data_IF_615074621393
#
_entry.id   IF_615074621393
#
_cell.length_a   1.000
_cell.length_b   1.000
_cell.length_c   1.000
_cell.angle_alpha   90.00
_cell.angle_beta   90.00
_cell.angle_gamma   90.00
#
_symmetry.space_group_name_H-M   'P 1'
#
loop_
_entity.id
_entity.type
_entity.pdbx_description
1 polymer ?
#
# COMPACT_ATOMS: atom_id res chain seq x y z
N UNK A 1 21.35 -83.47 -25.10
CA UNK A 1 20.17 -82.47 -24.79
C UNK A 1 20.62 -81.50 -24.06
N UNK A 2 20.40 -80.49 -24.66
CA UNK A 2 21.02 -78.83 -23.84
C UNK A 2 20.43 -78.13 -23.82
N UNK A 3 20.00 -77.76 -22.20
CA UNK A 3 18.84 -76.70 -22.00
C UNK A 3 19.35 -75.49 -21.97
N UNK A 4 18.90 -74.61 -22.57
CA UNK A 4 19.57 -73.35 -22.78
C UNK A 4 18.44 -72.50 -21.89
N UNK A 5 18.83 -71.92 -20.68
CA UNK A 5 18.23 -71.17 -19.71
C UNK A 5 18.72 -69.94 -19.64
N UNK A 6 17.20 -68.92 -20.92
CA UNK A 6 17.61 -67.89 -20.59
C UNK A 6 17.09 -66.94 -19.81
N UNK A 7 18.01 -66.09 -19.22
CA UNK A 7 17.25 -65.09 -18.20
C UNK A 7 17.05 -63.69 -19.00
N UNK A 8 15.93 -63.51 -18.91
CA UNK A 8 15.04 -62.09 -19.19
C UNK A 8 15.73 -61.51 -18.08
N UNK A 9 16.00 -59.85 -18.12
CA UNK A 9 16.91 -58.88 -17.61
C UNK A 9 15.51 -57.98 -17.66
N UNK A 10 14.34 -57.95 -16.91
CA UNK A 10 13.13 -56.82 -16.84
C UNK A 10 14.15 -55.32 -16.30
N UNK A 11 14.52 -54.61 -17.16
CA UNK A 11 14.90 -53.43 -16.79
C UNK A 11 13.94 -52.26 -15.92
N UNK A 12 13.21 -52.22 -14.96
CA UNK A 12 12.82 -51.63 -14.54
C UNK A 12 13.26 -49.82 -14.82
N UNK A 13 12.36 -49.45 -15.51
CA UNK A 13 12.93 -47.60 -15.13
C UNK A 13 11.93 -47.26 -14.58
N UNK A 14 12.74 -46.27 -13.45
CA UNK A 14 11.59 -45.23 -12.68
C UNK A 14 12.03 -44.31 -13.28
N UNK A 15 10.60 -43.66 -13.79
CA UNK A 15 10.40 -42.42 -14.63
C UNK A 15 9.79 -41.67 -12.86
N UNK A 16 11.21 -40.84 -12.83
CA UNK A 16 10.77 -39.55 -11.51
C UNK A 16 9.98 -38.72 -12.13
N UNK A 17 8.73 -39.09 -12.24
CA UNK A 17 7.78 -37.67 -12.82
C UNK A 17 8.52 -36.72 -11.83
N UNK A 18 8.86 -35.77 -12.30
CA UNK A 18 9.16 -34.39 -12.15
C UNK A 18 7.40 -33.57 -12.11
N UNK A 19 6.58 -33.84 -10.85
CA UNK A 19 5.81 -32.99 -10.13
C UNK A 19 5.92 -31.94 -10.65
N UNK A 20 5.67 -31.06 -11.54
CA UNK A 20 5.50 -29.44 -11.93
C UNK A 20 4.37 -29.06 -10.43
N UNK A 21 4.88 -28.36 -9.63
CA UNK A 21 4.33 -27.68 -8.83
C UNK A 21 3.68 -27.29 -9.47
N UNK A 22 2.23 -26.96 -8.97
CA UNK A 22 1.09 -26.08 -9.63
C UNK A 22 0.88 -25.16 -8.88
N UNK A 23 1.22 -23.88 -9.80
CA UNK A 23 1.59 -22.43 -9.22
C UNK A 23 0.24 -22.42 -8.73
N UNK A 24 0.83 -21.48 -7.64
CA UNK A 24 -0.66 -20.88 -6.98
C UNK A 24 -1.02 -19.57 -7.38
N UNK A 25 -2.35 -19.39 -7.34
CA UNK A 25 -2.75 -17.99 -8.38
C UNK A 25 -3.27 -17.21 -7.38
N UNK A 26 -2.44 -15.87 -7.42
CA UNK A 26 -2.95 -14.88 -6.24
C UNK A 26 -3.29 -13.71 -6.91
N UNK A 27 -5.13 -13.53 -6.77
CA UNK A 27 -5.86 -12.56 -7.38
C UNK A 27 -4.95 -11.21 -6.37
N UNK A 28 -4.17 -9.91 -7.29
CA UNK A 28 -3.63 -9.32 -6.26
C UNK A 28 -4.47 -7.75 -6.94
N UNK A 29 -5.20 -6.86 -5.54
CA UNK A 29 -5.25 -5.51 -6.57
C UNK A 29 -4.39 -4.18 -5.60
N UNK A 30 -4.36 -3.48 -6.38
CA UNK A 30 -3.90 -2.33 -6.05
C UNK A 30 -4.64 -1.49 -5.03
N UNK A 31 -4.00 -0.15 -4.46
CA UNK A 31 -4.70 0.52 -3.68
C UNK A 31 -4.98 1.80 -4.52
N UNK A 32 -5.03 2.00 -5.42
CA UNK A 32 -5.28 3.12 -6.50
C UNK A 32 -5.14 2.74 -7.54
N UNK A 33 -4.88 3.55 -8.72
CA UNK A 33 -4.62 3.94 -10.28
C UNK A 33 -2.81 3.49 -10.57
N UNK A 34 -2.37 2.79 -11.26
CA UNK A 34 -1.08 2.51 -11.74
C UNK A 34 -0.58 3.64 -11.58
N UNK A 35 1.03 4.08 -10.29
CA UNK A 35 1.46 5.20 -10.22
C UNK A 35 3.05 4.16 -10.21
N UNK A 36 4.20 5.03 -10.33
CA UNK A 36 5.53 4.56 -10.09
C UNK A 36 5.87 4.07 -8.83
N UNK A 37 5.37 4.69 -7.83
CA UNK A 37 5.33 3.70 -6.61
C UNK A 37 4.85 2.06 -6.35
N UNK A 38 4.14 1.86 -7.14
CA UNK A 38 3.75 0.62 -7.16
C UNK A 38 4.63 -0.60 -7.84
N UNK A 39 5.65 0.04 -8.60
CA UNK A 39 7.09 -0.35 -9.39
C UNK A 39 7.46 -2.02 -8.80
N UNK A 40 7.47 -2.06 -7.06
CA UNK A 40 8.04 -3.12 -6.47
C UNK A 40 6.96 -4.62 -7.18
N UNK A 41 5.93 -4.22 -7.28
CA UNK A 41 4.84 -5.66 -7.84
C UNK A 41 4.80 -5.75 -8.96
N UNK A 42 5.56 -4.75 -9.65
CA UNK A 42 5.71 -4.68 -11.40
C UNK A 42 7.03 -5.17 -11.67
N UNK A 43 7.76 -5.30 -10.98
CA UNK A 43 9.28 -5.09 -11.18
C UNK A 43 9.26 -6.83 -11.01
N UNK A 44 8.54 -7.14 -9.77
CA UNK A 44 8.50 -8.84 -9.28
C UNK A 44 8.17 -9.74 -10.40
N UNK A 45 6.31 -9.34 -10.71
CA UNK A 45 6.27 -9.42 -11.61
C UNK A 45 7.10 -9.52 -13.29
N UNK A 46 7.48 -8.63 -13.77
CA UNK A 46 8.46 -8.75 -15.07
C UNK A 46 9.59 -9.51 -15.03
N UNK A 47 10.54 -9.54 -13.89
CA UNK A 47 11.26 -10.55 -13.39
C UNK A 47 11.36 -11.67 -13.32
N UNK A 48 10.12 -12.24 -13.05
CA UNK A 48 9.43 -13.81 -12.88
C UNK A 48 9.60 -14.08 -11.31
N UNK A 49 9.41 -12.76 -10.22
CA UNK A 49 10.21 -13.65 -8.67
C UNK A 49 9.30 -14.39 -8.46
N UNK A 50 7.67 -13.66 -8.79
CA UNK A 50 7.21 -13.75 -7.79
C UNK A 50 6.69 -15.92 -8.70
N UNK A 51 6.76 -16.26 -9.88
CA UNK A 51 7.07 -17.33 -10.66
C UNK A 51 8.35 -18.32 -9.64
N UNK A 52 9.58 -17.73 -9.43
CA UNK A 52 10.31 -18.21 -8.59
C UNK A 52 9.83 -18.96 -7.16
N UNK A 53 8.98 -18.50 -6.85
CA UNK A 53 8.28 -18.18 -5.61
C UNK A 53 6.47 -19.76 -5.76
N UNK A 54 7.02 -19.86 -6.88
CA UNK A 54 6.05 -20.67 -7.12
C UNK A 54 4.47 -20.14 -7.41
N UNK A 55 4.45 -18.68 -7.76
CA UNK A 55 3.37 -18.03 -7.78
C UNK A 55 2.80 -17.51 -9.38
N UNK A 56 1.85 -17.51 -9.46
CA UNK A 56 0.82 -16.57 -10.22
C UNK A 56 -0.23 -15.21 -10.04
N UNK A 57 0.92 -14.48 -10.31
CA UNK A 57 0.08 -13.02 -9.77
C UNK A 57 -0.58 -11.92 -10.67
N UNK A 58 -1.47 -11.72 -10.56
CA UNK A 58 -2.43 -11.14 -11.42
C UNK A 58 -2.71 -10.00 -10.48
N UNK A 59 -2.12 -8.62 -11.32
CA UNK A 59 -2.38 -7.77 -10.63
C UNK A 59 -3.39 -6.67 -11.79
N UNK A 60 -4.47 -5.97 -11.00
CA UNK A 60 -5.43 -5.18 -11.12
C UNK A 60 -5.57 -3.47 -10.06
N UNK A 61 -5.57 -2.67 -11.02
CA UNK A 61 -5.61 -1.19 -10.65
C UNK A 61 -6.77 -1.33 -9.26
N UNK A 62 -6.59 -0.33 -8.32
CA UNK A 62 -7.47 0.20 -7.13
C UNK A 62 -8.45 1.00 -7.49
N UNK A 63 -9.37 1.57 -6.06
CA UNK A 63 -9.80 2.53 -6.24
C UNK A 63 -10.20 2.80 -5.15
N UNK A 64 -9.09 2.91 -4.05
CA UNK A 64 -8.62 3.22 -2.80
C UNK A 64 -8.56 2.12 -1.66
N UNK A 65 -7.95 2.50 -0.59
CA UNK A 65 -7.63 1.49 0.54
C UNK A 65 -8.76 0.87 0.91
N UNK A 66 -9.69 1.28 0.98
CA UNK A 66 -11.27 0.83 1.43
C UNK A 66 -11.78 0.01 0.97
N UNK A 67 -11.47 0.28 -0.44
CA UNK A 67 -12.19 -0.62 -1.47
C UNK A 67 -11.19 -2.00 -1.58
N UNK A 68 -10.23 -1.82 -1.32
CA UNK A 68 -9.03 -3.02 -1.55
C UNK A 68 -9.32 -3.77 -0.24
N UNK A 69 -9.85 -3.26 0.89
CA UNK A 69 -9.86 -4.29 2.38
C UNK A 69 -11.12 -5.00 1.76
N UNK A 70 -12.11 -4.19 0.97
CA UNK A 70 -13.63 -4.63 0.79
C UNK A 70 -13.61 -5.88 0.20
N UNK A 71 -12.86 -5.86 -1.25
CA UNK A 71 -12.35 -6.33 -2.06
C UNK A 71 -12.16 -7.83 -1.97
N UNK A 72 -10.80 -7.90 -0.35
CA UNK A 72 -10.21 -9.07 -0.39
C UNK A 72 -11.18 -9.51 0.61
N UNK A 73 -11.67 -8.71 1.67
CA UNK A 73 -12.74 -9.00 3.05
C UNK A 73 -14.28 -10.02 1.85
N UNK A 74 -14.03 -9.72 0.52
CA UNK A 74 -15.44 -10.54 0.12
C UNK A 74 -14.65 -11.50 -0.73
N UNK A 75 -13.57 -11.66 -0.94
CA UNK A 75 -12.81 -13.32 -1.53
C UNK A 75 -12.86 -12.49 -2.95
N UNK A 76 -12.80 -11.37 -3.51
CA UNK A 76 -12.34 -11.20 -4.91
C UNK A 76 -11.40 -10.87 -5.21
N UNK A 77 -10.15 -10.72 -4.03
CA UNK A 77 -8.77 -10.67 -4.33
C UNK A 77 -8.23 -11.65 -3.22
N UNK A 78 -7.04 -11.79 -3.16
CA UNK A 78 -6.10 -12.62 -2.46
C UNK A 78 -5.33 -11.87 -1.42
N UNK A 79 -4.72 -10.82 -1.80
CA UNK A 79 -3.98 -10.08 -1.55
C UNK A 79 -3.96 -8.66 -2.30
N UNK A 80 -3.25 -7.18 -1.52
CA UNK A 80 -3.33 -6.04 -2.28
C UNK A 80 -2.98 -5.42 -1.38
N UNK A 81 -2.49 -4.36 -1.88
CA UNK A 81 -1.52 -2.83 -1.47
C UNK A 81 -2.04 -1.90 -1.20
N UNK A 82 -2.37 -1.49 0.09
CA UNK A 82 -3.37 -0.31 0.82
C UNK A 82 -2.96 -0.08 2.07
N UNK A 83 -3.74 0.53 2.51
CA UNK A 83 -3.59 1.38 4.21
C UNK A 83 -4.06 0.77 5.15
N UNK A 84 -3.03 0.58 5.89
CA UNK A 84 -3.26 -0.50 7.33
C UNK A 84 -4.44 -0.13 8.35
N UNK A 85 -4.78 1.56 8.35
CA UNK A 85 -6.00 1.76 9.02
C UNK A 85 -7.29 1.32 8.80
N UNK A 86 -7.28 1.42 7.37
CA UNK A 86 -8.53 0.31 6.93
C UNK A 86 -8.79 -0.65 7.29
N UNK A 87 -7.71 -1.65 7.55
CA UNK A 87 -7.88 -2.48 8.38
C UNK A 87 -8.05 -2.68 9.93
N UNK A 88 -7.53 -1.80 10.40
CA UNK A 88 -7.96 -1.15 11.77
C UNK A 88 -9.17 -1.09 11.90
N UNK A 89 -9.81 -0.65 11.26
CA UNK A 89 -11.21 -0.21 11.14
C UNK A 89 -12.28 -1.20 10.84
N UNK A 90 -11.56 -2.38 9.69
CA UNK A 90 -12.55 -3.41 9.98
C UNK A 90 -12.05 -4.60 10.75
N UNK A 91 -10.95 -4.44 11.36
CA UNK A 91 -10.60 -5.44 12.52
C UNK A 91 -11.67 -5.26 13.63
N UNK A 92 -11.90 -4.07 13.81
CA UNK A 92 -12.43 -3.76 15.10
C UNK A 92 -14.24 -3.71 15.03
N UNK A 93 -14.75 -4.23 13.99
CA UNK A 93 -15.57 -4.68 13.67
C UNK A 93 -16.37 -6.00 12.45
N UNK A 94 -15.41 -6.40 12.57
CA UNK A 94 -15.73 -7.65 11.67
C UNK A 94 -14.39 -8.20 11.80
N UNK A 95 -13.89 -8.73 12.94
CA UNK A 95 -11.94 -8.86 12.95
C UNK A 95 -11.96 -10.75 12.03
N UNK A 96 -12.72 -11.39 11.62
CA UNK A 96 -12.74 -12.56 11.22
C UNK A 96 -12.41 -12.79 9.84
N UNK A 97 -13.17 -11.31 8.91
CA UNK A 97 -13.11 -11.13 7.75
C UNK A 97 -11.82 -10.26 7.14
N UNK A 98 -11.27 -9.02 8.54
CA UNK A 98 -10.17 -8.41 7.69
C UNK A 98 -9.04 -9.08 7.47
N UNK A 99 -8.54 -8.57 6.71
CA UNK A 99 -7.37 -8.67 6.06
C UNK A 99 -5.81 -9.08 7.22
N UNK A 100 -4.71 -9.17 6.83
CA UNK A 100 -3.44 -8.84 7.97
C UNK A 100 -2.59 -8.23 6.84
N UNK A 101 -2.12 -7.23 7.41
CA UNK A 101 -1.03 -6.65 6.97
C UNK A 101 0.42 -7.68 7.23
N UNK A 102 0.99 -7.93 6.13
CA UNK A 102 2.28 -8.84 6.25
C UNK A 102 3.97 -8.40 5.44
N UNK A 103 3.37 -7.05 5.17
CA UNK A 103 4.85 -5.95 5.01
C UNK A 103 4.40 -4.70 5.05
N UNK A 104 4.86 -3.93 5.82
CA UNK A 104 4.69 -2.25 6.03
C UNK A 104 5.70 -1.38 4.82
N UNK A 105 5.07 -1.06 3.72
CA UNK A 105 6.05 -0.79 2.88
C UNK A 105 5.97 1.27 2.71
N UNK A 106 4.99 1.85 3.26
CA UNK A 106 4.74 2.73 3.48
C UNK A 106 4.92 3.52 4.86
N UNK A 107 6.09 3.68 5.54
CA UNK A 107 6.54 3.89 7.07
C UNK A 107 5.83 4.95 7.65
N UNK A 108 5.90 5.67 6.53
CA UNK A 108 5.50 7.26 6.90
C UNK A 108 4.02 7.26 6.04
N UNK A 109 3.35 8.51 6.73
CA UNK A 109 1.89 8.22 5.91
C UNK A 109 1.93 9.26 5.19
N UNK A 110 1.05 9.35 3.90
CA UNK A 110 1.16 10.53 3.25
C UNK A 110 -0.60 11.40 3.29
N UNK A 111 -1.00 11.25 4.64
CA UNK A 111 -2.56 11.80 4.61
C UNK A 111 -2.07 13.33 4.86
N UNK A 112 -3.21 14.13 3.55
CA UNK A 112 -3.12 15.66 3.94
C UNK A 112 -4.27 16.01 3.29
N UNK A 113 -4.05 17.50 4.21
CA UNK A 113 -5.39 18.37 3.61
C UNK A 113 -4.23 19.06 2.85
N UNK A 114 -4.44 19.25 1.07
CA UNK A 114 -4.21 20.42 0.61
C UNK A 114 -4.89 22.06 0.10
N UNK A 115 -4.41 22.74 0.16
CA UNK A 115 -5.22 24.00 0.03
C UNK A 115 -4.31 25.01 -1.09
N UNK A 116 -5.34 26.19 -1.71
CA UNK A 116 -4.14 27.12 -2.75
C UNK A 116 -3.93 28.00 -1.37
N UNK A 117 -2.64 28.22 -1.43
CA UNK A 117 -2.30 29.20 -0.08
C UNK A 117 -3.03 31.01 -0.41
N UNK A 118 -3.51 30.71 -1.42
CA UNK A 118 -4.67 32.27 -1.92
C UNK A 118 -6.20 32.12 -1.09
N UNK A 119 -5.82 30.54 -0.17
CA UNK A 119 -7.67 30.11 0.26
C UNK A 119 -7.85 31.33 1.10
N UNK A 120 -6.81 31.33 1.77
CA UNK A 120 -6.97 31.94 4.11
C UNK A 120 -7.10 30.72 4.36
N UNK A 121 -6.45 29.88 4.36
CA UNK A 121 -6.21 28.36 5.20
C UNK A 121 -4.71 28.63 5.58
N UNK A 122 -4.82 28.78 6.76
CA UNK A 122 -3.35 28.98 7.47
C UNK A 122 -2.99 27.46 7.99
N UNK A 123 -4.25 27.13 9.23
CA UNK A 123 -3.69 26.12 9.79
C UNK A 123 -5.21 25.14 10.19
N UNK A 124 -5.36 24.26 10.82
CA UNK A 124 -6.11 23.55 10.72
C UNK A 124 -7.52 23.63 11.16
N UNK A 125 -7.17 25.05 11.96
CA UNK A 125 -8.96 25.00 12.45
C UNK A 125 -9.48 26.29 11.52
N UNK A 126 -8.88 26.40 10.60
CA UNK A 126 -9.61 27.31 9.44
C UNK A 126 -10.37 26.82 8.38
N UNK A 127 -10.44 25.26 8.61
CA UNK A 127 -10.76 24.26 8.09
C UNK A 127 -12.77 24.15 8.41
N UNK A 128 -13.12 24.78 9.29
CA UNK A 128 -14.11 25.09 10.01
C UNK A 128 -14.85 25.87 8.95
N UNK A 129 -16.09 26.43 8.41
CA UNK A 129 -16.66 26.83 7.82
C UNK A 129 -16.86 26.65 5.81
N UNK A 130 -15.54 25.66 5.86
CA UNK A 130 -14.62 25.41 4.66
C UNK A 130 -15.36 24.25 4.14
N UNK A 131 -15.17 23.90 2.51
CA UNK A 131 -15.63 22.98 1.74
C UNK A 131 -13.83 22.14 1.25
N UNK A 132 -13.89 20.42 1.83
CA UNK A 132 -12.93 19.99 1.73
C UNK A 132 -13.76 18.76 0.49
N UNK A 133 -12.70 18.42 -0.29
CA UNK A 133 -13.41 17.52 -1.75
C UNK A 133 -12.26 16.66 -1.17
N UNK A 134 -13.41 15.15 -1.01
CA UNK A 134 -13.04 13.96 -0.75
C UNK A 134 -13.43 13.16 -1.79
N UNK A 135 -12.31 11.93 -2.14
CA UNK A 135 -13.01 10.54 -2.60
C UNK A 135 -13.41 9.38 -1.32
N UNK A 136 -14.71 9.03 -1.47
CA UNK A 136 -15.48 8.41 -0.40
C UNK A 136 -14.95 6.90 -0.56
N UNK A 137 -14.48 6.41 0.95
CA UNK A 137 -13.77 5.60 1.06
C UNK A 137 -11.92 5.63 1.04
N UNK A 138 -11.61 6.80 0.42
CA UNK A 138 -10.21 6.90 0.65
C UNK A 138 -9.77 7.24 2.25
N UNK A 139 -8.45 6.69 2.62
CA UNK A 139 -7.89 6.65 3.81
C UNK A 139 -7.81 8.27 4.39
N UNK A 140 -7.36 9.44 3.95
CA UNK A 140 -7.62 10.37 4.50
C UNK A 140 -9.15 11.14 4.32
N UNK A 141 -9.88 10.79 3.69
CA UNK A 141 -11.28 11.00 3.92
C UNK A 141 -11.86 10.39 5.01
N UNK A 142 -11.56 9.26 5.05
CA UNK A 142 -11.69 8.32 6.51
C UNK A 142 -11.54 8.51 7.54
N UNK A 143 -10.29 9.11 8.14
CA UNK A 143 -9.54 9.60 8.71
C UNK A 143 -9.27 11.20 9.27
N UNK A 144 -9.93 11.53 8.56
CA UNK A 144 -10.27 13.48 9.01
C UNK A 144 -11.53 13.55 10.41
N UNK A 145 -12.48 12.64 10.47
CA UNK A 145 -13.43 12.56 11.86
C UNK A 145 -11.71 12.23 12.64
N UNK A 146 -10.81 11.65 12.86
CA UNK A 146 -9.72 11.18 13.83
C UNK A 146 -8.91 12.52 13.66
N UNK A 147 -8.41 13.05 12.82
CA UNK A 147 -7.25 13.89 12.39
C UNK A 147 -8.84 15.64 13.18
N UNK A 148 -9.73 15.49 13.08
CA UNK A 148 -10.34 16.88 13.68
C UNK A 148 -10.85 16.34 15.26
N UNK A 149 -10.57 15.02 15.58
CA UNK A 149 -11.35 15.18 16.89
C UNK A 149 -9.24 15.37 17.68
N UNK A 150 -8.48 14.84 16.92
CA UNK A 150 -6.82 15.14 17.98
C UNK A 150 -6.67 16.08 18.01
N UNK A 151 -7.31 17.66 16.98
CA UNK A 151 -7.03 18.73 16.54
C UNK A 151 -7.95 19.41 17.86
N UNK A 152 -8.59 19.35 18.03
CA UNK A 152 -10.20 20.18 18.78
C UNK A 152 -10.86 20.47 17.76
N UNK A 153 -10.76 20.37 16.41
CA UNK A 153 -12.05 20.66 15.67
C UNK A 153 -13.28 19.95 15.76
N UNK A 154 -14.20 20.68 15.62
CA UNK A 154 -15.76 20.20 15.46
C UNK A 154 -16.05 19.85 14.09
N UNK A 155 -16.41 18.98 13.51
CA UNK A 155 -16.80 18.38 12.72
C UNK A 155 -17.82 18.77 11.88
N UNK A 156 -18.89 19.00 12.69
CA UNK A 156 -20.12 19.81 12.33
C UNK A 156 -19.92 20.75 11.30
N UNK A 157 -18.58 21.64 11.41
CA UNK A 157 -18.11 22.88 11.10
C UNK A 157 -17.53 22.79 9.77
N UNK A 158 -17.33 21.48 9.39
CA UNK A 158 -16.43 21.03 7.93
C UNK A 158 -17.07 20.57 7.18
N UNK A 159 -17.56 21.25 5.85
CA UNK A 159 -18.09 20.13 4.88
C UNK A 159 -17.31 19.52 4.19
N UNK A 160 -17.58 18.01 3.88
CA UNK A 160 -17.29 17.30 3.16
C UNK A 160 -17.48 17.17 2.14
N UNK A 161 -17.33 17.27 0.75
CA UNK A 161 -17.97 17.25 -0.36
C UNK A 161 -17.29 15.66 -1.07
N UNK A 162 -18.11 14.77 -1.00
CA UNK A 162 -17.57 13.22 -1.61
C UNK A 162 -17.70 13.73 -3.23
N UNK A 163 -16.72 13.15 -3.96
CA UNK A 163 -16.58 13.05 -5.11
C UNK A 163 -15.62 12.10 -6.16
N UNK A 164 -15.52 12.11 -7.48
CA UNK A 164 -14.54 11.19 -7.91
C UNK A 164 -13.26 11.34 -7.57
N UNK A 165 -12.08 10.57 -7.24
CA UNK A 165 -10.66 10.77 -6.99
C UNK A 165 -10.36 11.76 -8.08
N UNK A 166 -10.65 11.63 -9.62
CA UNK A 166 -9.42 11.94 -10.57
C UNK A 166 -10.91 13.51 -10.58
N UNK A 167 -11.44 14.07 -9.75
CA UNK A 167 -12.00 15.41 -9.93
C UNK A 167 -11.05 16.34 -8.37
N UNK A 168 -10.43 16.09 -7.47
CA UNK A 168 -9.79 16.60 -6.60
C UNK A 168 -9.30 17.76 -6.70
N UNK A 169 -8.48 17.29 -7.71
CA UNK A 169 -7.23 18.70 -7.74
C UNK A 169 -7.68 19.46 -9.29
N UNK A 170 -8.68 18.95 -9.51
CA UNK A 170 -9.41 20.05 -11.00
C UNK A 170 -10.45 20.76 -9.89
N UNK A 171 -11.27 20.70 -9.42
CA UNK A 171 -12.17 21.29 -8.33
C UNK A 171 -11.48 21.97 -7.26
N UNK A 172 -10.48 21.87 -7.00
CA UNK A 172 -9.78 22.88 -5.99
C UNK A 172 -8.83 24.08 -6.82
N UNK A 173 -8.35 23.09 -7.77
CA UNK A 173 -7.72 24.38 -8.73
C UNK A 173 -8.34 25.58 -9.61
N UNK A 174 -9.98 24.81 -9.69
CA UNK A 174 -10.92 26.05 -10.31
C UNK A 174 -11.69 27.32 -8.51
N UNK A 175 -11.78 26.81 -7.34
CA UNK A 175 -12.00 27.24 -6.50
C UNK A 175 -13.59 26.61 -6.29
N UNK A 176 -13.82 25.58 -6.76
CA UNK A 176 -15.30 24.79 -6.30
C UNK A 176 -15.38 23.86 -4.89
N UNK A 177 -14.35 23.68 -4.68
CA UNK A 177 -13.87 23.27 -3.34
C UNK A 177 -12.74 24.19 -2.09
N UNK A 178 -12.50 24.36 -1.08
CA UNK A 178 -11.01 25.19 -0.42
C UNK A 178 -10.16 24.15 -0.31
N UNK A 179 -10.27 23.18 -0.05
CA UNK A 179 -8.93 21.92 -0.11
C UNK A 179 -9.47 20.95 -0.33
N UNK A 180 -8.88 19.54 -0.72
CA UNK A 180 -8.80 18.87 -0.91
C UNK A 180 -8.06 17.55 0.21
N UNK A 181 -8.76 16.41 0.39
CA UNK A 181 -8.31 15.26 1.14
C UNK A 181 -7.54 14.39 0.49
N UNK A 182 -6.23 14.28 0.60
CA UNK A 182 -5.57 13.61 -0.54
C UNK A 182 -4.25 12.38 0.40
N UNK A 183 -3.89 12.22 -1.01
CA UNK A 183 -2.49 11.07 -0.59
C UNK A 183 -1.61 12.51 -0.97
N UNK A 184 -0.54 12.97 -0.39
CA UNK A 184 0.02 14.23 -1.08
C UNK A 184 1.20 13.38 -2.49
N UNK A 185 1.93 12.26 -2.32
CA UNK A 185 2.43 11.86 -3.64
C UNK A 185 1.95 11.69 -4.04
N UNK A 186 0.11 11.11 -4.50
CA UNK A 186 -0.45 10.98 -5.83
C UNK A 186 -1.10 12.79 -6.07
N UNK A 187 -1.82 13.80 -4.80
CA UNK A 187 -1.91 15.06 -5.67
C UNK A 187 -0.89 16.15 -5.91
N UNK A 188 0.13 15.81 -5.24
CA UNK A 188 1.50 16.57 -5.58
C UNK A 188 1.62 16.39 -7.31
N UNK A 189 1.86 15.28 -7.79
CA UNK A 189 2.46 14.69 -8.78
C UNK A 189 0.86 15.23 -10.00
N UNK A 190 -0.21 14.74 -9.55
CA UNK A 190 -1.84 15.42 -10.15
C UNK A 190 -1.72 16.99 -10.47
N UNK A 191 -0.84 17.73 -8.96
CA UNK A 191 -1.18 19.54 -9.91
C UNK A 191 0.13 19.67 -10.81
N UNK A 192 1.23 18.89 -11.15
CA UNK A 192 2.11 19.05 -11.44
C UNK A 192 1.54 18.74 -13.18
N UNK A 193 0.86 18.00 -13.21
CA UNK A 193 0.10 17.35 -14.43
C UNK A 193 -0.74 18.05 -15.14
N UNK A 194 -1.14 19.22 -14.22
CA UNK A 194 -2.02 20.05 -14.12
C UNK A 194 -1.65 21.39 -14.33
N UNK A 195 -0.26 21.30 -14.44
CA UNK A 195 0.49 22.45 -14.87
C UNK A 195 0.40 23.66 -13.55
N UNK A 196 0.46 22.99 -12.44
CA UNK A 196 0.42 23.55 -11.66
C UNK A 196 1.83 23.17 -10.73
N UNK A 197 2.19 24.73 -9.57
CA UNK A 197 3.61 24.38 -8.65
C UNK A 197 2.76 24.33 -7.28
N UNK A 198 3.53 23.32 -7.47
CA UNK A 198 2.71 22.41 -5.69
C UNK A 198 3.36 22.76 -4.40
N UNK A 199 4.42 23.34 -4.69
CA UNK A 199 5.16 24.03 -3.55
C UNK A 199 4.97 25.03 -3.41
N UNK A 200 4.90 26.32 -4.65
CA UNK A 200 4.88 27.86 -4.03
C UNK A 200 3.03 27.72 -4.21
N UNK A 201 2.39 27.41 -4.90
CA UNK A 201 0.76 28.06 -4.96
C UNK A 201 -0.18 27.56 -3.95
N UNK A 202 0.82 25.66 -3.05
CA UNK A 202 -0.04 25.27 -2.45
C UNK A 202 -0.03 25.00 -1.20
N UNK A 203 -0.51 25.04 -0.28
CA UNK A 203 0.01 24.71 1.20
C UNK A 203 -0.84 23.38 1.85
N UNK A 204 0.44 22.09 2.52
CA UNK A 204 -0.01 21.08 2.91
C UNK A 204 0.19 20.92 4.03
N UNK A 205 -1.23 20.41 5.20
CA UNK A 205 -1.59 20.15 6.23
C UNK A 205 -1.20 18.79 6.49
N UNK A 206 -0.15 17.80 6.68
CA UNK A 206 0.24 16.85 6.94
C UNK A 206 -0.37 15.93 8.06
N UNK A 207 -0.99 15.02 8.10
CA UNK A 207 -1.49 14.72 9.33
C UNK A 207 -0.61 14.23 10.27
N UNK A 208 0.59 13.40 9.78
CA UNK A 208 1.66 13.52 10.76
C UNK A 208 2.11 14.66 11.60
N UNK A 209 1.88 15.89 11.00
CA UNK A 209 2.64 17.34 11.55
C UNK A 209 1.66 17.80 12.71
N UNK A 210 0.43 17.16 12.54
CA UNK A 210 -0.86 17.60 13.37
C UNK A 210 -1.00 16.23 14.87
N UNK A 211 0.03 15.50 14.80
CA UNK A 211 -0.09 14.76 15.71
C UNK A 211 -0.76 13.41 15.51
N UNK A 212 -0.72 13.09 14.54
CA UNK A 212 -1.31 11.83 13.61
C UNK A 212 -0.52 10.79 13.42
N UNK A 213 0.73 10.21 13.97
CA UNK A 213 1.74 9.48 13.96
C UNK A 213 1.34 7.91 13.19
N UNK A 214 0.54 7.86 12.85
CA UNK A 214 0.23 6.55 11.69
C UNK A 214 1.40 5.51 10.85
N UNK A 215 0.91 4.74 10.59
CA UNK A 215 1.41 3.98 9.29
C UNK A 215 0.72 4.25 8.31
N UNK A 216 0.93 3.61 7.01
CA UNK A 216 -0.09 3.99 5.72
C UNK A 216 0.34 2.29 4.74
N UNK A 217 0.57 2.68 3.51
CA UNK A 217 -0.01 1.34 2.73
C UNK A 217 1.03 0.34 3.14
N UNK A 218 0.87 -1.06 2.99
CA UNK A 218 2.39 -2.12 2.70
C UNK A 218 1.08 -3.10 1.78
N UNK A 219 1.39 -4.32 1.96
CA UNK A 219 1.17 -5.62 1.61
C UNK A 219 0.49 -6.33 2.36
N UNK A 220 -1.17 -6.23 2.30
CA UNK A 220 -2.18 -7.17 2.70
C UNK A 220 -2.14 -8.37 2.68
N UNK A 221 -3.07 -9.51 2.89
CA UNK A 221 -3.43 -10.67 2.37
C UNK A 221 -4.67 -11.12 3.33
N UNK A 222 -5.61 -11.91 2.62
CA UNK A 222 -7.01 -12.32 3.22
C UNK A 222 -6.50 -13.62 4.17
N UNK A 223 -6.97 -14.08 5.67
CA UNK A 223 -6.72 -14.43 6.64
C UNK A 223 -7.25 -15.83 5.81
N UNK A 224 -7.57 -16.19 4.99
CA UNK A 224 -8.10 -17.11 4.14
C UNK A 224 -6.54 -17.90 3.20
N UNK A 225 -6.01 -16.97 2.62
CA UNK A 225 -4.87 -17.27 2.15
C UNK A 225 -3.71 -17.62 3.51
N UNK A 226 -3.78 -17.01 4.40
CA UNK A 226 -3.04 -17.61 5.46
C UNK A 226 -3.11 -19.14 5.90
N UNK A 227 -4.51 -18.93 6.19
CA UNK A 227 -4.39 -20.09 6.91
C UNK A 227 -4.09 -21.87 5.57
N UNK A 228 -4.67 -21.37 4.25
CA UNK A 228 -4.99 -22.31 3.67
C UNK A 228 -3.03 -22.79 2.50
N UNK A 229 -2.40 -21.25 2.67
CA UNK A 229 -1.17 -21.53 1.89
C UNK A 229 -0.44 -20.47 2.30
N UNK A 230 0.16 -20.59 3.85
CA UNK A 230 1.11 -20.03 4.22
C UNK A 230 2.57 -19.47 3.56
N UNK A 231 2.76 -20.65 3.03
CA UNK A 231 4.11 -20.73 1.89
C UNK A 231 4.36 -19.64 0.94
N UNK A 232 2.91 -19.26 0.47
CA UNK A 232 2.39 -18.27 -0.74
C UNK A 232 2.42 -17.00 -0.74
N UNK A 233 2.09 -16.77 1.24
CA UNK A 233 1.82 -15.52 1.61
C UNK A 233 3.68 -14.99 1.87
N UNK A 234 4.51 -16.13 2.63
CA UNK A 234 5.46 -15.81 2.57
C UNK A 234 6.75 -15.41 1.38
N UNK A 235 6.23 -16.42 -0.20
CA UNK A 235 7.07 -16.18 -1.33
C UNK A 235 6.53 -14.87 -1.87
N UNK A 236 5.42 -14.60 -1.91
CA UNK A 236 4.92 -12.71 -2.34
C UNK A 236 5.35 -11.63 -1.51
N UNK A 237 5.84 -12.09 -0.44
CA UNK A 237 6.24 -11.18 0.33
C UNK A 237 8.04 -11.21 0.49
N UNK A 238 8.19 -12.13 -0.14
CA UNK A 238 9.93 -12.37 -0.56
C UNK A 238 10.28 -11.76 -1.91
N UNK A 239 9.64 -12.00 -2.87
CA UNK A 239 9.34 -11.15 -4.34
C UNK A 239 9.11 -9.68 -4.32
N UNK A 240 8.07 -8.97 -3.72
CA UNK A 240 8.39 -8.20 -3.42
C UNK A 240 8.95 -7.51 -2.58
N UNK A 241 9.87 -7.57 -0.90
CA UNK A 241 11.13 -7.48 -0.95
C UNK A 241 12.06 -7.14 -1.94
N UNK A 242 12.43 -8.13 -2.59
CA UNK A 242 13.43 -8.42 -3.29
C UNK A 242 13.21 -7.19 -4.32
N UNK A 243 12.50 -7.08 -5.32
CA UNK A 243 11.94 -6.32 -6.18
C UNK A 243 12.55 -4.60 -5.58
N UNK A 244 11.43 -4.59 -4.54
CA UNK A 244 11.87 -3.27 -3.77
C UNK A 244 13.51 -2.57 -3.46
N UNK A 245 14.18 -3.94 -2.95
CA UNK A 245 15.41 -3.56 -2.84
C UNK A 245 16.11 -3.04 -4.09
N UNK A 246 16.16 -3.83 -5.01
CA UNK A 246 16.64 -3.80 -6.53
C UNK A 246 16.01 -2.03 -6.88
N UNK A 247 14.64 -1.75 -6.68
CA UNK A 247 14.43 -0.60 -6.91
C UNK A 247 14.95 0.15 -5.85
N UNK A 248 15.54 0.16 -5.05
CA UNK A 248 15.96 0.88 -4.18
C UNK A 248 17.35 1.36 -4.82
N UNK A 249 18.37 0.78 -5.24
CA UNK A 249 19.30 0.75 -6.03
C UNK A 249 19.29 1.76 -7.56
N UNK A 250 18.80 1.33 -7.73
CA UNK A 250 18.06 1.66 -9.72
C UNK A 250 16.39 1.70 -9.46
N UNK A 251 15.96 3.11 -9.33
CA UNK A 251 14.65 3.19 -10.04
C UNK A 251 14.29 3.30 -11.14
N UNK A 252 15.25 3.16 -12.05
CA UNK A 252 15.21 3.44 -13.65
C UNK A 252 14.38 1.58 -14.02
N UNK A 253 15.29 0.65 -13.76
CA UNK A 253 14.21 -0.80 -13.49
C UNK A 253 13.20 -1.13 -12.96
N UNK A 254 12.90 -0.38 -11.84
CA UNK A 254 11.45 -0.29 -11.38
C UNK A 254 10.43 0.77 -12.33
N UNK A 255 11.12 1.77 -13.24
CA UNK A 255 9.73 2.77 -14.18
C UNK A 255 9.58 1.92 -15.47
N UNK A 256 10.84 0.78 -15.97
CA UNK A 256 10.71 0.06 -17.01
C UNK A 256 9.48 -0.44 -16.70
N UNK A 257 9.87 -1.53 -15.70
CA UNK A 257 8.70 -2.70 -15.34
C UNK A 257 7.40 -1.85 -15.14
N UNK A 258 7.30 -0.52 -14.85
CA UNK A 258 5.85 0.16 -14.46
C UNK A 258 5.42 0.32 -16.24
N UNK A 259 6.10 0.75 -16.64
CA UNK A 259 6.21 1.12 -18.37
C UNK A 259 5.39 -0.04 -19.00
N UNK A 260 6.17 -1.70 -18.40
CA UNK A 260 5.80 -2.68 -19.64
C UNK A 260 4.06 -3.24 -18.77
N UNK A 261 3.84 -2.37 -17.60
CA UNK A 261 2.75 -2.35 -17.13
C UNK A 261 1.57 -2.21 -17.47
N UNK A 262 1.31 -0.72 -17.79
CA UNK A 262 1.33 -0.19 -18.17
C UNK A 262 1.95 1.37 -19.31
N UNK A 263 2.06 1.04 -20.63
CA UNK A 263 2.18 2.04 -21.31
C UNK A 263 1.93 3.65 -21.53
N UNK A 264 0.79 3.49 -21.13
CA UNK A 264 0.24 4.94 -21.05
C UNK A 264 0.92 5.99 -19.94
N UNK A 265 1.44 5.69 -18.64
CA UNK A 265 1.70 6.09 -17.48
C UNK A 265 3.00 7.32 -18.20
N UNK A 266 3.00 8.60 -18.07
CA UNK A 266 3.96 9.70 -17.89
C UNK A 266 5.22 9.43 -16.87
N UNK A 267 6.19 8.87 -17.91
CA UNK A 267 7.54 8.06 -17.46
C UNK A 267 8.27 9.12 -16.55
N UNK A 268 8.20 10.75 -16.96
CA UNK A 268 9.14 11.99 -16.14
C UNK A 268 8.33 11.61 -14.69
N UNK A 269 7.00 12.21 -15.09
CA UNK A 269 6.26 12.08 -13.33
C UNK A 269 6.29 11.35 -12.64
N UNK A 270 5.91 10.21 -13.26
CA UNK A 270 6.27 8.55 -12.29
C UNK A 270 7.38 8.22 -11.94
N UNK A 271 8.50 8.82 -12.43
CA UNK A 271 9.98 8.41 -11.45
C UNK A 271 10.18 9.20 -10.33
N UNK A 272 9.74 10.51 -10.93
CA UNK A 272 9.69 11.76 -9.53
C UNK A 272 8.89 10.78 -8.69
N UNK A 273 7.53 10.53 -8.95
CA UNK A 273 6.87 10.07 -7.87
C UNK A 273 7.73 8.62 -7.10
N UNK A 274 8.28 7.77 -8.02
CA UNK A 274 8.44 6.80 -7.21
C UNK A 274 10.13 6.95 -6.37
N UNK A 275 10.86 7.78 -6.61
CA UNK A 275 11.76 8.66 -6.05
C UNK A 275 11.08 9.60 -5.05
N UNK A 276 9.87 9.92 -4.70
CA UNK A 276 8.88 10.75 -3.59
C UNK A 276 9.06 9.93 -2.81
N UNK A 277 8.63 8.28 -3.50
CA UNK A 277 7.76 7.21 -2.35
C UNK A 277 9.20 6.94 -1.60
N UNK A 278 10.35 6.46 -1.92
CA UNK A 278 11.29 6.02 -1.37
C UNK A 278 11.86 7.48 -0.50
N UNK A 279 11.93 8.50 -0.62
CA UNK A 279 12.39 9.73 0.09
C UNK A 279 11.32 10.22 1.23
N UNK A 280 10.14 9.95 1.09
CA UNK A 280 9.21 10.44 2.12
C UNK A 280 8.11 9.72 3.02
N UNK A 281 8.24 8.36 2.11
CA UNK A 281 7.34 7.51 2.58
C UNK A 281 7.91 6.22 3.24
N UNK A 282 9.29 5.70 2.60
CA UNK A 282 9.61 4.35 2.84
C UNK A 282 10.66 4.84 3.54
N UNK A 283 11.80 5.41 3.53
CA UNK A 283 13.14 5.40 4.07
C UNK A 283 12.73 6.61 5.15
N UNK A 284 13.03 6.17 6.18
CA UNK A 284 12.94 6.36 7.96
C UNK A 284 14.05 6.19 8.81
N UNK A 285 14.35 6.38 9.50
CA UNK A 285 15.32 6.16 10.84
C UNK A 285 14.25 4.87 11.19
N UNK A 286 13.33 4.96 11.64
CA UNK A 286 12.35 3.67 12.13
C UNK A 286 12.81 2.50 11.08
N UNK A 287 12.42 2.72 9.74
CA UNK A 287 12.69 2.03 8.69
C UNK A 287 14.68 1.15 8.58
N UNK A 288 15.79 2.59 9.21
CA UNK A 288 16.87 1.51 8.64
C UNK A 288 17.00 0.66 10.29
N UNK A 289 16.44 1.16 11.58
CA UNK A 289 16.82 0.59 13.05
C UNK A 289 16.04 -1.07 12.65
N UNK A 290 14.56 -1.08 11.93
CA UNK A 290 14.46 -2.51 12.36
C UNK A 290 13.93 -3.09 10.51
N UNK A 291 14.05 -2.61 9.32
CA UNK A 291 14.16 -3.05 8.54
C UNK A 291 13.13 -2.48 8.07
N UNK A 292 13.04 -2.12 6.39
CA UNK A 292 11.90 -2.56 5.44
C UNK A 292 10.94 -3.75 5.45
N UNK A 293 9.30 -3.02 5.86
CA UNK A 293 8.51 -4.27 5.84
C UNK A 293 8.39 -4.48 7.01
N UNK A 294 8.73 -4.06 8.09
CA UNK A 294 8.30 -4.48 9.37
C UNK A 294 7.79 -2.76 10.28
N UNK A 295 7.44 -2.87 11.18
CA UNK A 295 6.59 -2.34 12.22
C UNK A 295 7.41 -2.44 13.65
N UNK A 296 7.16 -1.10 14.79
CA UNK A 296 7.07 -1.02 16.19
C UNK A 296 5.69 -1.13 16.59
N UNK A 297 5.57 -2.03 17.67
CA UNK A 297 4.14 -2.67 18.13
C UNK A 297 3.96 -1.22 18.65
N UNK A 298 4.63 -0.23 19.40
CA UNK A 298 4.18 0.82 20.23
C UNK A 298 3.02 2.11 19.39
N UNK A 299 4.04 2.20 18.02
CA UNK A 299 3.50 2.88 17.41
C UNK A 299 2.45 2.73 16.88
N UNK A 300 2.13 0.94 16.53
CA UNK A 300 1.22 0.30 15.78
C UNK A 300 0.01 0.36 16.78
N UNK A 301 -0.10 0.62 18.41
CA UNK A 301 -1.12 0.42 19.26
C UNK A 301 -1.00 1.73 19.56
N UNK A 302 -0.45 2.74 19.43
CA UNK A 302 -1.16 4.42 19.05
C UNK A 302 -1.29 4.18 18.24
N UNK A 303 -1.24 3.86 16.83
CA UNK A 303 -2.24 4.10 15.34
C UNK A 303 -3.42 3.93 15.73
N UNK A 304 -3.80 2.37 16.52
CA UNK A 304 -4.86 1.91 16.64
C UNK A 304 -5.42 2.41 17.73
N UNK A 305 -5.36 3.18 18.86
CA UNK A 305 -5.32 3.71 19.33
C UNK A 305 -6.41 5.22 18.67
N UNK A 306 -5.35 5.95 18.02
CA UNK A 306 -6.19 7.39 17.26
C UNK A 306 -7.53 6.68 16.47
N UNK A 307 -7.18 5.45 15.26
CA UNK A 307 -8.61 5.43 14.97
C UNK A 307 -9.41 4.81 15.84
N UNK A 308 -9.50 3.90 16.68
CA UNK A 308 -10.58 3.69 17.67
C UNK A 308 -11.43 4.77 18.16
N UNK A 309 -10.42 5.37 19.20
CA UNK A 309 -10.81 6.54 19.51
C UNK A 309 -12.32 7.51 18.13
N UNK A 310 -11.22 7.99 17.03
CA UNK A 310 -11.68 8.65 16.20
C UNK A 310 -12.79 8.46 15.40
N UNK A 311 -13.62 6.73 15.71
CA UNK A 311 -14.57 6.46 15.16
C UNK A 311 -15.34 6.12 15.98
N UNK A 312 -14.89 5.92 17.51
CA UNK A 312 -16.03 5.42 18.83
C UNK A 312 -16.40 4.26 18.25
N UNK A 313 -15.46 3.32 17.64
CA UNK A 313 -15.29 1.86 17.35
C UNK A 313 -15.19 1.40 19.17
N UNK A 314 -16.28 -0.04 19.27
CA UNK A 314 -16.19 -0.94 20.33
C UNK A 314 -15.15 -1.51 20.85
N UNK A 315 -14.10 -1.95 19.42
CA UNK A 315 -13.30 -2.95 19.87
C UNK A 315 -11.89 -2.35 19.62
N UNK A 316 -10.83 -2.86 20.60
CA UNK A 316 -9.74 -2.25 19.97
C UNK A 316 -8.97 -3.77 19.41
N UNK A 317 -8.51 -3.87 18.39
CA UNK A 317 -7.52 -4.53 18.14
C UNK A 317 -6.14 -4.80 18.30
N UNK A 318 -5.67 -5.44 18.76
CA UNK A 318 -4.00 -6.22 19.31
C UNK A 318 -2.97 -5.61 17.88
N UNK A 319 -1.74 -5.10 18.07
CA UNK A 319 -0.78 -4.98 16.58
C UNK A 319 -0.35 -6.43 16.30
N UNK A 320 -0.67 -7.56 16.24
CA UNK A 320 -0.65 -8.77 16.19
C UNK A 320 -1.83 -9.46 15.27
N UNK A 321 -3.22 -8.67 16.04
CA UNK A 321 -4.28 -9.02 14.85
C UNK A 321 -4.51 -8.17 13.35
N UNK A 322 -3.49 -7.09 13.01
CA UNK A 322 -3.13 -5.94 12.42
C UNK A 322 -1.85 -6.35 11.04
N UNK A 323 -1.21 -6.81 12.27
CA UNK A 323 0.09 -7.29 11.33
C UNK A 323 0.89 -8.39 12.02
N UNK A 324 1.35 -9.34 10.93
CA UNK A 324 2.27 -10.24 11.16
C UNK A 324 3.41 -10.67 10.49
N UNK A 325 4.57 -10.42 11.52
CA UNK A 325 6.18 -11.13 10.96
C UNK A 325 6.51 -12.18 10.23
N UNK A 326 5.27 -13.12 10.47
CA UNK A 326 5.79 -14.37 10.53
C UNK A 326 6.62 -14.69 8.84
N UNK A 327 5.75 -13.90 7.72
CA UNK A 327 6.12 -13.74 6.84
C UNK A 327 7.48 -13.19 5.77
N UNK A 328 7.62 -12.07 7.35
CA UNK A 328 8.99 -11.34 6.75
C UNK A 328 9.91 -12.43 6.25
N UNK A 329 11.43 -11.59 5.79
CA UNK A 329 12.30 -11.85 5.54
C UNK A 329 13.23 -11.67 6.74
N UNK A 330 14.64 -12.48 6.62
CA UNK A 330 15.68 -12.30 7.34
C UNK A 330 15.80 -10.42 7.88
N UNK A 331 16.24 -10.12 9.15
CA UNK A 331 16.43 -8.45 8.97
C UNK A 331 17.41 -7.67 7.91
N UNK A 332 18.38 -9.04 7.83
CA UNK A 332 19.94 -8.43 6.78
C UNK A 332 19.34 -8.28 5.32
N UNK A 333 18.41 -9.21 5.06
CA UNK A 333 17.44 -9.38 3.76
C UNK A 333 16.63 -7.92 2.95
N UNK A 334 16.59 -7.49 4.34
CA UNK A 334 15.60 -5.74 4.58
C UNK A 334 16.22 -4.68 4.76
N UNK A 335 17.50 -4.69 4.89
CA UNK A 335 18.34 -3.83 5.23
C UNK A 335 18.32 -3.06 3.75
N UNK A 336 17.62 -1.75 2.94
CA UNK A 336 17.31 -0.81 2.77
C UNK A 336 18.28 0.29 2.20
N UNK A 337 18.96 0.04 1.48
CA UNK A 337 19.81 1.15 0.90
C UNK A 337 19.49 2.19 -0.26
N UNK A 338 18.67 3.02 -0.03
CA UNK A 338 18.93 3.99 -0.96
C UNK A 338 19.11 4.89 -1.91
N UNK A 339 19.36 4.74 -2.84
CA UNK A 339 20.45 5.62 -3.46
C UNK A 339 19.57 6.57 -5.05
N UNK A 340 19.80 7.92 -5.06
CA UNK A 340 18.69 8.47 -5.64
C UNK A 340 19.86 8.91 -6.84
N UNK A 341 18.70 8.48 -8.15
CA UNK A 341 19.46 8.48 -9.35
C UNK A 341 19.31 9.78 -10.11
#
# INVERSE_FOLDING_TARGET
MLKVLTAGLVATVMMTGVALAQETTIRFTLGWKTQGSDAAFFLAKDKGYFKEEGLNVTIDQGEGSGATVTRIMGGAYDAGFGDVNAIIQNSSTRPEDAPVMVYMMWNQPPFAVVTKTTSGIEKPEDFQGRTLGGAQGTPTTRLLPVFAKKNGLDMSKINVSNMAPNLQEPMMIRGDIDGALVFNITSYFNLVLNRQDPDKDYRWFQFGDFGLDLYSNGLMVSRKLIKENPKAVAGLVRATNRALMEIAGDQDIGMKAAVNFDNLINVEVEKRRLQFSFEKLIVSDEMKEIGVGDIKDDRMARAIGFVVEGYDLKRTPTPAEIFSREFLPARDERNLVYTKN
#
